data_IF_766664761820
#
_entry.id   IF_766664761820
#
_cell.length_a   1.000
_cell.length_b   1.000
_cell.length_c   1.000
_cell.angle_alpha   90.00
_cell.angle_beta   90.00
_cell.angle_gamma   90.00
#
_symmetry.space_group_name_H-M   'P 1'
#
loop_
_entity.id
_entity.type
_entity.pdbx_description
1 polymer ?
#
# COMPACT_ATOMS: atom_id res chain seq x y z
N UNK A 1 -4.75 -29.02 2.44
CA UNK A 1 -5.84 -29.29 1.05
C UNK A 1 -3.93 -28.81 0.24
N UNK A 2 -3.84 -29.68 -0.60
CA UNK A 2 -3.11 -29.36 -1.64
C UNK A 2 -3.93 -28.60 -2.63
N UNK A 3 -3.41 -27.68 -3.20
CA UNK A 3 -4.28 -26.71 -4.29
C UNK A 3 -3.49 -27.62 -5.42
N UNK A 4 -4.53 -28.06 -6.58
CA UNK A 4 -3.96 -28.46 -7.59
C UNK A 4 -4.86 -27.12 -8.48
N UNK A 5 -4.14 -26.27 -9.23
CA UNK A 5 -4.51 -25.13 -10.38
C UNK A 5 -5.37 -25.90 -11.00
N UNK A 6 -5.98 -24.33 -11.68
CA UNK A 6 -7.09 -24.82 -12.81
C UNK A 6 -7.02 -25.42 -13.78
N UNK A 7 -5.38 -25.81 -14.09
CA UNK A 7 -5.20 -25.77 -15.46
C UNK A 7 -5.62 -27.63 -15.66
N UNK A 8 -5.90 -28.31 -14.53
CA UNK A 8 -6.26 -29.83 -14.58
C UNK A 8 -7.59 -30.41 -14.33
N UNK A 9 -8.51 -29.25 -14.30
CA UNK A 9 -9.71 -29.08 -14.10
C UNK A 9 -10.51 -29.29 -15.46
N UNK A 10 -10.89 -30.62 -16.05
CA UNK A 10 -11.50 -31.02 -17.32
C UNK A 10 -13.18 -30.06 -17.16
N UNK A 11 -13.54 -29.86 -16.39
CA UNK A 11 -15.09 -28.80 -16.31
C UNK A 11 -14.86 -27.79 -16.25
N UNK A 12 -15.84 -26.96 -16.94
CA UNK A 12 -16.12 -25.63 -16.88
C UNK A 12 -16.11 -25.18 -15.23
N UNK A 13 -15.34 -23.80 -15.01
CA UNK A 13 -15.42 -23.42 -13.61
C UNK A 13 -16.61 -22.79 -12.89
N UNK A 14 -17.48 -22.96 -11.91
CA UNK A 14 -18.63 -21.99 -11.95
C UNK A 14 -17.77 -20.16 -11.46
N UNK A 15 -18.64 -19.53 -11.36
CA UNK A 15 -18.41 -18.20 -11.52
C UNK A 15 -17.71 -17.87 -9.95
N UNK A 16 -18.57 -18.35 -9.01
CA UNK A 16 -18.43 -18.44 -7.40
C UNK A 16 -16.79 -19.06 -7.06
N UNK A 17 -16.48 -20.32 -7.94
CA UNK A 17 -15.19 -21.14 -7.91
C UNK A 17 -13.84 -19.66 -8.11
N UNK A 18 -14.19 -19.44 -9.05
CA UNK A 18 -12.55 -18.33 -9.79
C UNK A 18 -13.14 -17.34 -8.89
N UNK A 19 -14.08 -16.36 -8.36
CA UNK A 19 -14.00 -15.58 -7.56
C UNK A 19 -13.51 -15.92 -6.25
N UNK A 20 -13.51 -16.83 -5.53
CA UNK A 20 -13.11 -17.80 -4.23
C UNK A 20 -12.08 -17.69 -4.27
N UNK A 21 -11.31 -18.10 -5.68
CA UNK A 21 -9.52 -18.49 -6.06
C UNK A 21 -8.90 -17.13 -6.59
N UNK A 22 -9.45 -16.31 -7.05
CA UNK A 22 -8.90 -14.63 -7.38
C UNK A 22 -8.88 -13.93 -5.86
N UNK A 23 -9.86 -14.16 -4.70
CA UNK A 23 -9.91 -13.69 -3.46
C UNK A 23 -8.75 -14.07 -2.87
N UNK A 24 -8.90 -15.69 -2.30
CA UNK A 24 -7.62 -16.47 -1.89
C UNK A 24 -6.00 -15.63 -2.29
N UNK A 25 -5.83 -15.42 -3.37
CA UNK A 25 -4.69 -15.23 -4.22
C UNK A 25 -4.37 -13.72 -3.98
N UNK A 26 -5.47 -13.13 -4.39
CA UNK A 26 -4.87 -11.46 -3.72
C UNK A 26 -4.75 -11.45 -2.09
N UNK A 27 -5.48 -12.02 -1.17
CA UNK A 27 -5.54 -11.77 -0.07
C UNK A 27 -4.03 -12.75 0.83
N UNK A 28 -3.46 -13.38 0.12
CA UNK A 28 -1.97 -14.16 0.14
C UNK A 28 -1.05 -13.15 -0.25
N UNK A 29 -1.26 -13.06 -1.49
CA UNK A 29 -0.43 -11.98 -2.29
C UNK A 29 -0.15 -10.54 -1.35
N UNK A 30 -1.12 -10.19 -0.70
CA UNK A 30 -1.15 -8.70 -0.08
C UNK A 30 -0.48 -8.92 1.73
N UNK A 31 -0.80 -10.54 1.84
CA UNK A 31 -0.15 -10.61 3.31
C UNK A 31 1.55 -10.56 3.34
N UNK A 32 1.35 -11.44 1.88
CA UNK A 32 3.02 -11.98 1.54
C UNK A 32 3.77 -10.95 1.22
N UNK A 33 3.83 -9.76 0.82
CA UNK A 33 4.27 -8.51 0.18
C UNK A 33 3.95 -7.33 0.96
N UNK A 34 2.91 -7.12 1.60
CA UNK A 34 2.45 -5.64 2.33
C UNK A 34 3.21 -6.19 4.10
N UNK A 35 2.48 -7.72 4.44
CA UNK A 35 3.12 -8.23 5.72
C UNK A 35 4.12 -8.70 6.39
N UNK A 36 5.18 -8.96 5.32
CA UNK A 36 5.86 -10.42 5.83
C UNK A 36 6.79 -10.03 4.81
N UNK A 37 7.33 -8.82 3.77
CA UNK A 37 8.21 -8.84 2.35
C UNK A 37 9.41 -8.35 3.17
N UNK A 38 9.34 -7.60 3.92
CA UNK A 38 10.51 -6.57 4.28
C UNK A 38 10.51 -5.88 3.12
N UNK A 39 10.28 -5.59 2.36
CA UNK A 39 10.72 -4.80 0.76
C UNK A 39 10.30 -3.18 0.65
N UNK A 40 10.57 -2.71 1.81
CA UNK A 40 10.31 -1.47 1.74
C UNK A 40 10.51 -0.46 3.36
N UNK A 41 10.13 0.67 3.54
CA UNK A 41 9.65 0.95 4.89
C UNK A 41 9.23 0.32 5.75
N UNK A 42 9.45 -0.30 6.66
CA UNK A 42 8.46 -0.98 8.01
C UNK A 42 7.67 0.48 8.64
N UNK A 43 6.05 0.13 8.79
CA UNK A 43 5.92 0.70 9.86
C UNK A 43 6.09 0.52 11.09
N UNK A 44 6.27 1.76 11.98
CA UNK A 44 6.88 1.90 13.67
C UNK A 44 5.59 2.73 14.03
N UNK A 45 4.98 1.80 15.57
CA UNK A 45 4.41 3.07 16.37
C UNK A 45 5.20 4.17 16.83
N UNK A 46 5.95 4.06 16.90
CA UNK A 46 7.37 4.94 17.10
C UNK A 46 7.34 6.48 16.39
N UNK A 47 6.78 6.10 15.37
CA UNK A 47 6.73 7.38 14.24
C UNK A 47 5.32 7.91 14.26
N UNK A 48 4.17 7.31 14.74
CA UNK A 48 3.10 7.58 14.31
C UNK A 48 2.63 8.29 15.55
N UNK A 49 2.82 9.97 15.68
CA UNK A 49 2.48 10.52 16.17
C UNK A 49 0.92 10.80 17.37
N UNK A 50 0.10 10.50 15.84
CA UNK A 50 -1.74 10.71 15.64
C UNK A 50 -2.11 9.90 15.93
N UNK A 51 -1.82 8.10 16.83
CA UNK A 51 -2.83 7.30 16.73
C UNK A 51 -3.15 6.98 18.17
N UNK A 52 -4.37 7.41 18.28
CA UNK A 52 -5.31 7.15 19.64
C UNK A 52 -6.24 5.66 20.03
N UNK A 53 -5.72 4.89 18.84
CA UNK A 53 -6.41 3.32 18.96
C UNK A 53 -5.48 2.40 19.91
N UNK A 54 -5.87 2.26 20.65
CA UNK A 54 -4.99 1.17 21.76
C UNK A 54 -5.24 -0.42 21.02
N UNK A 55 -6.46 -0.89 21.11
CA UNK A 55 -7.08 -1.95 20.73
C UNK A 55 -6.47 -3.15 19.31
N UNK A 56 -6.47 -2.28 18.61
CA UNK A 56 -6.41 -2.94 16.94
C UNK A 56 -5.05 -3.02 16.61
N UNK A 57 -4.41 -2.32 17.49
CA UNK A 57 -2.27 -2.16 17.06
C UNK A 57 -1.53 -3.43 17.76
N UNK A 58 -2.37 -4.57 18.43
CA UNK A 58 -2.01 -5.86 18.65
C UNK A 58 -1.61 -6.69 17.24
N UNK A 59 -2.81 -6.84 16.20
CA UNK A 59 -2.52 -7.81 15.37
C UNK A 59 -1.40 -7.12 14.60
N UNK A 60 -1.09 -6.03 14.03
CA UNK A 60 0.09 -5.18 13.45
C UNK A 60 1.55 -5.43 13.79
N UNK A 61 1.62 -5.82 15.00
CA UNK A 61 2.81 -5.96 15.80
C UNK A 61 3.51 -7.65 15.92
N UNK A 62 2.09 -8.50 15.14
CA UNK A 62 2.91 -9.34 14.57
C UNK A 62 3.30 -9.85 13.81
N UNK A 63 3.45 -8.64 12.83
CA UNK A 63 4.03 -8.75 11.27
C UNK A 63 4.95 -7.33 11.00
N UNK A 64 5.45 -7.07 10.10
CA UNK A 64 6.30 -6.15 9.76
C UNK A 64 5.97 -5.52 8.42
N UNK A 65 4.59 -5.17 8.90
CA UNK A 65 3.69 -4.70 7.72
C UNK A 65 4.95 -3.03 7.06
N UNK A 66 4.55 -2.99 5.78
CA UNK A 66 5.40 -1.86 4.98
C UNK A 66 4.37 -0.63 4.98
N UNK A 67 4.69 0.58 5.33
CA UNK A 67 4.16 1.47 4.96
C UNK A 67 4.55 2.37 3.56
N UNK A 68 5.72 2.16 3.16
CA UNK A 68 6.24 2.11 1.76
C UNK A 68 6.69 0.99 1.22
N UNK A 69 6.93 1.26 -0.05
CA UNK A 69 7.07 -0.30 -1.21
C UNK A 69 8.12 0.30 -1.96
N UNK A 70 9.50 -0.51 -1.66
CA UNK A 70 10.70 -0.14 -2.41
C UNK A 70 10.54 -0.91 -4.12
N UNK A 71 10.54 -0.20 -5.40
CA UNK A 71 11.02 -0.75 -6.30
C UNK A 71 12.07 -1.54 -6.32
N UNK A 72 12.00 -2.86 -7.04
CA UNK A 72 13.00 -3.95 -7.11
C UNK A 72 13.66 -3.64 -8.36
N UNK A 73 15.00 -4.40 -8.79
CA UNK A 73 15.09 -4.43 -10.02
C UNK A 73 15.67 -6.06 -10.34
N UNK A 74 16.08 -6.50 -9.38
CA UNK A 74 16.40 -8.54 -9.04
C UNK A 74 15.96 -8.86 -8.08
N UNK A 75 14.82 -9.87 -8.50
CA UNK A 75 14.07 -10.73 -7.53
C UNK A 75 15.11 -11.75 -7.03
N UNK A 76 15.60 -11.82 -5.60
CA UNK A 76 16.90 -12.79 -4.69
C UNK A 76 15.54 -13.15 -3.98
N UNK A 77 14.83 -14.40 -3.98
CA UNK A 77 14.14 -14.67 -2.79
C UNK A 77 14.79 -15.88 -1.62
N UNK A 78 14.74 -15.04 -0.64
CA UNK A 78 15.92 -15.97 0.31
C UNK A 78 14.55 -17.11 1.00
N UNK A 79 14.92 -18.32 0.74
CA UNK A 79 14.55 -20.01 1.28
C UNK A 79 15.41 -20.04 2.52
N UNK A 80 14.73 -19.70 3.41
CA UNK A 80 15.10 -20.51 5.11
C UNK A 80 14.02 -21.48 5.38
N UNK A 81 13.98 -22.15 6.70
CA UNK A 81 13.23 -22.63 6.92
C UNK A 81 12.49 -21.91 7.88
N UNK A 82 12.83 -21.14 8.54
CA UNK A 82 12.49 -20.13 9.24
C UNK A 82 11.60 -18.85 8.66
N UNK A 83 11.98 -18.26 7.32
CA UNK A 83 12.10 -17.13 7.03
C UNK A 83 11.16 -17.22 5.21
N UNK A 84 10.29 -16.86 4.75
CA UNK A 84 10.41 -16.67 3.20
C UNK A 84 10.13 -14.96 2.85
N UNK A 85 11.29 -14.32 2.94
CA UNK A 85 11.61 -12.91 2.61
C UNK A 85 12.44 -12.65 1.81
N UNK A 86 12.50 -11.62 0.53
CA UNK A 86 13.31 -10.92 -0.32
C UNK A 86 14.29 -10.84 0.22
N UNK A 87 15.47 -10.62 -0.44
CA UNK A 87 16.84 -10.02 -0.19
C UNK A 87 16.92 -8.62 -0.15
N UNK A 88 17.08 -7.95 0.96
CA UNK A 88 16.81 -6.14 0.91
C UNK A 88 18.06 -5.64 0.55
N UNK A 89 19.15 -6.30 0.16
CA UNK A 89 20.16 -5.92 -0.27
C UNK A 89 20.02 -5.89 -2.14
N UNK A 90 19.27 -6.84 -2.56
CA UNK A 90 18.65 -6.41 -4.24
C UNK A 90 17.72 -5.73 -4.41
N UNK A 91 17.43 -4.94 -3.37
CA UNK A 91 16.81 -3.64 -4.10
C UNK A 91 16.87 -2.44 -3.90
N UNK A 92 16.63 -1.12 -5.11
CA UNK A 92 17.41 -0.29 -5.22
C UNK A 92 16.81 0.35 -4.49
N UNK A 93 16.28 0.54 -3.32
CA UNK A 93 15.19 1.56 -2.21
C UNK A 93 15.00 2.71 -3.12
N UNK A 94 14.64 2.85 -4.42
CA UNK A 94 13.77 3.94 -4.74
C UNK A 94 11.88 3.56 -4.75
N UNK A 95 11.30 4.60 -4.44
CA UNK A 95 10.24 4.61 -4.40
C UNK A 95 9.52 5.50 -5.28
N UNK A 96 8.72 4.74 -5.93
CA UNK A 96 7.70 5.26 -6.87
C UNK A 96 6.21 5.66 -6.35
N UNK A 97 5.86 7.03 -6.23
CA UNK A 97 3.98 7.15 -5.73
C UNK A 97 3.40 6.36 -6.86
N UNK A 98 3.07 5.72 -7.67
CA UNK A 98 2.45 4.78 -8.79
C UNK A 98 2.26 3.78 -7.80
N UNK A 99 3.36 2.98 -7.89
CA UNK A 99 3.46 1.63 -7.00
C UNK A 99 2.81 1.73 -5.78
N UNK A 100 2.86 3.00 -5.06
CA UNK A 100 3.08 2.66 -3.50
C UNK A 100 1.00 2.98 -3.16
N UNK A 101 0.70 3.48 -4.17
CA UNK A 101 -0.73 4.16 -4.16
C UNK A 101 -1.66 2.67 -4.47
N UNK A 102 -1.07 1.98 -5.79
CA UNK A 102 -1.71 0.68 -6.20
C UNK A 102 -1.62 -0.28 -4.73
N UNK A 103 -0.68 -0.12 -4.12
CA UNK A 103 -0.15 -0.83 -3.03
C UNK A 103 -1.47 -1.00 -2.13
N UNK A 104 -1.48 0.63 -1.60
CA UNK A 104 -2.68 0.94 -1.22
C UNK A 104 -3.99 0.80 -1.25
N UNK A 105 -4.42 1.31 -2.43
CA UNK A 105 -6.06 1.07 -3.23
C UNK A 105 -6.14 -0.76 -3.22
N UNK A 106 -5.08 -1.27 -3.10
CA UNK A 106 -5.01 -2.84 -3.02
C UNK A 106 -5.79 -3.53 -1.94
N UNK A 107 -5.19 -2.89 -0.42
CA UNK A 107 -5.60 -3.24 0.51
C UNK A 107 -7.14 -2.45 1.18
N UNK A 108 -7.56 -1.11 0.21
CA UNK A 108 -8.42 -0.94 0.68
C UNK A 108 -9.86 -1.39 -0.18
N UNK A 109 -9.56 -2.05 -1.12
CA UNK A 109 -10.20 -2.88 -1.89
C UNK A 109 -10.73 -3.87 -1.36
N UNK A 110 -9.55 -4.71 -0.84
CA UNK A 110 -9.89 -6.69 0.02
C UNK A 110 -10.56 -6.07 1.36
N UNK A 111 -10.35 -4.92 2.04
CA UNK A 111 -11.07 -4.49 3.22
C UNK A 111 -12.04 -4.52 2.76
N UNK A 112 -12.94 -3.46 1.98
CA UNK A 112 -13.88 -3.43 1.72
C UNK A 112 -14.70 -5.00 0.84
N UNK A 113 -13.99 -6.02 0.40
CA UNK A 113 -14.16 -6.54 0.28
C UNK A 113 -14.76 -7.83 1.60
N UNK A 114 -13.95 -7.88 2.63
CA UNK A 114 -14.07 -8.32 3.64
C UNK A 114 -15.35 -7.77 4.35
N UNK A 115 -15.57 -6.62 4.07
CA UNK A 115 -16.89 -5.95 5.04
C UNK A 115 -18.43 -6.64 3.84
N UNK A 116 -18.50 -6.77 2.58
CA UNK A 116 -18.99 -6.78 2.02
C UNK A 116 -19.88 -8.61 2.03
N UNK A 117 -18.66 -9.50 2.54
CA UNK A 117 -18.68 -11.00 2.01
C UNK A 117 -18.61 -11.67 3.07
N UNK A 118 -17.77 -11.35 3.85
CA UNK A 118 -17.17 -11.98 5.05
C UNK A 118 -16.79 -11.36 6.41
N UNK A 119 -17.60 -11.19 7.30
CA UNK A 119 -17.70 -10.21 8.22
C UNK A 119 -16.83 -11.12 9.62
N UNK A 120 -15.99 -12.06 9.43
CA UNK A 120 -15.16 -12.90 10.34
C UNK A 120 -13.77 -12.55 10.31
N UNK A 121 -13.05 -11.87 9.17
CA UNK A 121 -11.65 -11.76 9.21
C UNK A 121 -11.13 -10.59 9.83
N UNK A 122 -10.16 -10.43 10.61
CA UNK A 122 -9.70 -9.44 11.61
C UNK A 122 -8.74 -9.02 10.95
N UNK A 123 -8.20 -9.21 9.76
CA UNK A 123 -7.46 -8.42 8.51
C UNK A 123 -8.26 -7.02 8.04
N UNK A 124 -9.42 -6.85 8.27
CA UNK A 124 -10.05 -5.79 7.52
C UNK A 124 -10.07 -4.47 8.06
N UNK A 125 -10.07 -4.38 9.58
CA UNK A 125 -9.32 -3.12 10.34
C UNK A 125 -8.23 -2.96 10.34
N UNK A 126 -7.63 -4.30 10.04
CA UNK A 126 -5.89 -3.93 9.71
C UNK A 126 -5.57 -3.35 8.37
N UNK A 127 -6.20 -3.58 7.24
CA UNK A 127 -5.87 -3.42 6.29
C UNK A 127 -5.91 -2.05 6.01
N UNK A 128 -7.26 -1.31 6.21
CA UNK A 128 -8.15 -0.03 6.81
C UNK A 128 -7.06 0.18 7.57
N UNK A 129 -6.67 0.81 8.68
CA UNK A 129 -5.59 0.91 9.41
C UNK A 129 -3.75 1.59 8.81
N UNK A 130 -3.51 -0.15 8.11
CA UNK A 130 -2.54 0.02 7.87
C UNK A 130 -2.38 1.09 6.10
N UNK A 131 -3.82 1.56 5.66
CA UNK A 131 -3.71 2.21 4.54
C UNK A 131 -4.10 3.67 4.69
N UNK A 132 -4.57 3.94 5.98
CA UNK A 132 -4.41 5.02 6.13
C UNK A 132 -3.01 5.55 6.96
N UNK A 133 -2.01 4.56 7.38
CA UNK A 133 -0.68 5.61 7.69
C UNK A 133 0.15 5.81 6.75
N UNK A 134 -0.63 4.71 5.75
CA UNK A 134 0.41 4.63 4.13
C UNK A 134 0.03 6.24 3.80
N UNK A 135 -0.84 6.22 3.62
CA UNK A 135 -1.46 7.92 2.77
C UNK A 135 -1.40 8.77 3.81
N UNK A 136 -0.75 8.86 5.35
CA UNK A 136 -0.13 9.89 6.26
C UNK A 136 1.18 9.75 5.49
N UNK A 137 1.95 8.68 5.62
CA UNK A 137 3.37 8.54 5.39
C UNK A 137 3.42 9.27 4.22
N UNK A 138 2.60 9.11 2.83
CA UNK A 138 3.14 9.54 1.87
C UNK A 138 2.63 11.31 1.51
N UNK A 139 2.05 11.38 1.49
CA UNK A 139 1.64 13.09 2.43
C UNK A 139 2.85 13.87 2.66
N UNK A 140 3.18 13.68 4.12
CA UNK A 140 4.51 13.77 4.52
C UNK A 140 5.78 13.66 3.86
N UNK A 141 5.79 12.57 3.33
CA UNK A 141 7.08 12.24 2.80
C UNK A 141 7.67 11.72 1.39
N UNK A 142 6.59 11.83 0.57
CA UNK A 142 6.52 11.55 -1.03
C UNK A 142 5.90 12.78 -1.77
N UNK A 143 5.92 13.97 -1.13
CA UNK A 143 6.14 14.92 -1.93
C UNK A 143 7.17 15.94 -1.84
N UNK A 144 7.43 16.65 -2.46
CA UNK A 144 8.25 17.98 -3.14
C UNK A 144 7.79 19.57 -2.39
N UNK A 145 8.92 20.56 -2.01
CA UNK A 145 8.57 21.23 -1.89
C UNK A 145 7.44 22.13 -2.94
N UNK A 146 7.23 21.79 -3.71
CA UNK A 146 5.54 22.22 -4.58
C UNK A 146 4.52 21.60 -4.16
N UNK A 147 4.64 20.54 -3.20
CA UNK A 147 3.43 19.79 -3.08
C UNK A 147 3.03 18.76 -3.92
N UNK A 148 3.75 18.33 -5.01
CA UNK A 148 3.47 17.47 -5.58
C UNK A 148 4.16 15.78 -5.40
N UNK A 149 4.01 14.78 -5.64
CA UNK A 149 4.49 13.74 -5.42
C UNK A 149 5.61 13.48 -6.26
N UNK A 150 6.35 12.81 -5.98
CA UNK A 150 7.67 12.80 -6.87
C UNK A 150 8.43 11.08 -6.79
N UNK A 151 9.31 10.92 -7.64
CA UNK A 151 10.24 9.63 -7.32
C UNK A 151 11.44 9.73 -5.94
N UNK A 152 11.36 9.27 -5.34
CA UNK A 152 12.31 9.14 -3.33
C UNK A 152 13.13 7.93 -3.97
N UNK A 153 14.13 8.32 -3.14
CA UNK A 153 15.04 6.87 -2.88
C UNK A 153 15.16 7.36 -1.28
N UNK A 154 15.66 5.94 -0.86
CA UNK A 154 16.00 5.87 0.43
C UNK A 154 17.16 5.73 0.61
N UNK A 155 18.29 6.36 1.10
CA UNK A 155 19.53 6.73 1.26
C UNK A 155 19.89 5.90 2.77
N UNK A 156 19.20 5.40 3.06
CA UNK A 156 19.53 5.39 4.70
C UNK A 156 20.43 3.34 4.34
N UNK A 157 21.13 3.15 5.41
CA UNK A 157 22.02 2.36 5.76
C UNK A 157 20.95 0.93 5.51
N UNK A 158 21.47 -0.41 5.73
CA UNK A 158 20.48 -1.56 5.72
C UNK A 158 20.16 -1.78 6.93
N UNK A 159 19.52 -2.07 7.58
CA UNK A 159 19.48 -2.26 9.21
C UNK A 159 18.72 -1.16 9.96
N UNK A 160 19.26 0.27 9.53
CA UNK A 160 18.86 1.39 10.13
C UNK A 160 17.57 1.55 10.53
N UNK A 161 17.17 1.98 11.86
CA UNK A 161 16.05 2.21 12.31
C UNK A 161 15.06 3.55 11.80
N UNK A 162 15.68 4.27 10.77
CA UNK A 162 15.03 5.01 10.00
C UNK A 162 14.61 5.35 9.13
N UNK A 163 14.60 6.31 8.14
CA UNK A 163 14.90 6.43 6.83
C UNK A 163 15.07 7.70 6.28
N UNK A 164 16.13 7.90 5.44
CA UNK A 164 16.27 9.10 4.47
C UNK A 164 16.01 9.31 2.99
N UNK A 165 15.56 9.93 3.03
CA UNK A 165 14.35 10.23 1.62
C UNK A 165 14.90 11.54 0.74
N UNK A 166 15.43 11.04 -0.38
CA UNK A 166 15.85 12.07 -1.44
C UNK A 166 15.46 11.81 -2.78
N UNK A 167 14.97 13.41 -3.24
CA UNK A 167 14.10 13.61 -4.49
C UNK A 167 15.13 13.01 -5.25
N UNK A 168 14.48 11.92 -6.05
CA UNK A 168 15.36 10.86 -7.42
C UNK A 168 15.07 11.88 -8.85
N UNK A 169 13.80 12.17 -9.12
CA UNK A 169 13.05 13.19 -9.81
C UNK A 169 12.79 14.31 -9.50
N UNK A 170 12.96 15.44 -10.15
CA UNK A 170 11.91 16.29 -9.91
C UNK A 170 10.68 17.11 -10.59
N UNK A 171 10.49 15.92 -11.67
CA UNK A 171 9.54 16.25 -12.87
C UNK A 171 8.29 15.69 -12.03
N UNK A 172 7.12 16.19 -12.98
CA UNK A 172 6.00 15.82 -12.69
C UNK A 172 5.13 15.08 -13.24
N UNK A 173 5.20 13.73 -12.55
CA UNK A 173 3.99 12.41 -13.56
C UNK A 173 2.89 12.67 -13.30
N UNK A 174 2.32 13.04 -14.49
CA UNK A 174 0.71 13.24 -14.01
C UNK A 174 0.50 11.26 -13.69
N UNK A 175 0.56 10.13 -13.79
CA UNK A 175 0.51 9.21 -13.57
C UNK A 175 0.29 8.49 -12.32
N UNK A 176 2.05 9.29 -11.87
CA UNK A 176 2.10 8.83 -10.46
C UNK A 176 1.05 10.41 -9.40
N UNK A 177 0.31 11.26 -9.68
CA UNK A 177 -0.58 12.12 -8.92
C UNK A 177 -1.82 11.75 -9.48
N UNK A 178 -2.39 11.26 -10.57
CA UNK A 178 -3.41 10.28 -10.75
C UNK A 178 -4.17 9.30 -9.66
N UNK A 179 -2.74 8.15 -9.55
CA UNK A 179 -2.98 7.04 -8.80
C UNK A 179 -2.88 7.75 -7.19
N UNK A 180 -2.25 8.26 -6.79
CA UNK A 180 -2.18 9.29 -5.63
C UNK A 180 -3.57 9.94 -5.20
N UNK A 181 -4.38 10.31 -6.24
CA UNK A 181 -5.50 10.81 -6.17
C UNK A 181 -6.52 9.86 -5.95
N UNK A 182 -6.05 9.03 -6.38
CA UNK A 182 -7.54 7.93 -6.60
C UNK A 182 -7.05 7.03 -5.58
N UNK A 183 -5.87 6.55 -4.75
CA UNK A 183 -6.13 6.29 -3.77
C UNK A 183 -6.43 6.83 -2.74
N UNK A 184 -6.12 8.46 -2.48
CA UNK A 184 -6.27 9.52 -0.97
C UNK A 184 -8.50 9.06 -1.51
N UNK A 185 -8.74 9.31 -2.65
CA UNK A 185 -10.42 9.31 -2.79
C UNK A 185 -11.06 7.96 -2.82
N UNK A 186 -10.67 6.83 -2.57
CA UNK A 186 -10.66 5.54 -2.60
C UNK A 186 -10.90 5.25 -0.90
N UNK A 187 -10.19 6.23 0.13
CA UNK A 187 -9.85 5.91 1.59
C UNK A 187 -10.99 6.40 2.20
N UNK A 188 -11.45 8.04 1.37
CA UNK A 188 -12.36 8.47 1.70
C UNK A 188 -13.84 7.93 1.35
N UNK A 189 -14.03 7.11 -0.06
CA UNK A 189 -14.88 6.70 0.11
C UNK A 189 -15.40 5.50 0.52
N UNK A 190 -14.58 4.65 1.20
CA UNK A 190 -15.00 3.34 1.85
C UNK A 190 -14.85 3.95 3.22
N UNK A 191 -14.38 5.47 3.81
CA UNK A 191 -14.76 5.66 5.34
C UNK A 191 -15.26 7.01 5.37
N UNK A 192 -16.27 6.98 4.37
CA UNK A 192 -17.14 8.59 4.30
C UNK A 192 -17.84 8.28 5.26
N UNK A 193 -18.57 7.85 6.37
CA UNK A 193 -19.31 8.19 8.01
C UNK A 193 -17.73 8.62 8.66
N UNK A 194 -16.82 8.31 8.31
CA UNK A 194 -15.84 8.75 9.81
C UNK A 194 -15.82 10.67 9.35
N UNK A 195 -15.80 11.36 10.14
CA UNK A 195 -15.69 12.97 9.83
C UNK A 195 -14.47 13.05 9.42
N UNK A 196 -12.58 12.59 10.04
CA UNK A 196 -11.87 12.32 9.95
C UNK A 196 -11.08 11.93 8.65
N UNK A 197 -12.24 11.49 7.62
CA UNK A 197 -11.80 11.11 6.31
C UNK A 197 -12.16 11.93 5.49
N UNK A 198 -12.80 13.19 5.36
CA UNK A 198 -12.84 13.95 4.54
C UNK A 198 -11.65 15.05 4.65
N UNK A 199 -10.62 14.70 5.10
CA UNK A 199 -9.71 15.59 4.86
C UNK A 199 -8.54 14.86 3.57
N UNK A 200 -8.61 13.82 3.31
CA UNK A 200 -8.85 12.84 2.13
C UNK A 200 -9.41 13.00 1.11
N UNK A 201 -10.16 13.21 1.03
CA UNK A 201 -11.50 13.90 -0.02
C UNK A 201 -10.65 15.44 -0.59
N UNK A 202 -10.65 15.87 0.66
CA UNK A 202 -10.15 17.59 0.07
C UNK A 202 -8.88 17.26 -0.61
N UNK A 203 -7.94 16.55 -0.23
CA UNK A 203 -6.37 16.70 -1.05
C UNK A 203 -6.89 16.13 -2.18
N UNK A 204 -7.76 14.84 -2.15
CA UNK A 204 -7.56 14.32 -3.18
C UNK A 204 -8.27 15.35 -5.01
N UNK A 205 -9.05 16.49 -3.99
CA UNK A 205 -9.61 17.34 -5.09
C UNK A 205 -8.53 18.50 -5.47
N UNK A 206 -7.89 18.59 -4.66
CA UNK A 206 -6.46 19.79 -4.70
C UNK A 206 -5.20 19.18 -5.92
N UNK A 207 -5.42 17.54 -5.87
CA UNK A 207 -4.30 17.21 -7.20
C UNK A 207 -5.16 17.14 -8.43
N UNK A 208 -6.68 17.09 -8.14
CA UNK A 208 -7.59 17.61 -9.32
C UNK A 208 -7.93 18.90 -9.90
N UNK A 209 -7.77 19.58 -8.71
CA UNK A 209 -7.74 21.43 -9.28
C UNK A 209 -6.39 21.07 -9.96
N UNK A 210 -5.50 21.02 -9.43
CA UNK A 210 -3.88 21.20 -10.00
C UNK A 210 -3.91 20.50 -12.00
N UNK A 211 -4.54 19.49 -11.66
CA UNK A 211 -4.80 19.07 -13.14
C UNK A 211 -5.46 20.02 -14.28
N UNK A 212 -6.64 20.48 -13.45
CA UNK A 212 -7.40 21.08 -14.38
C UNK A 212 -7.00 22.54 -14.32
N UNK A 213 -5.94 22.95 -13.72
CA UNK A 213 -5.22 24.24 -13.93
C UNK A 213 -3.89 24.09 -15.26
N UNK A 214 -3.33 23.05 -15.29
CA UNK A 214 -2.17 22.92 -16.22
C UNK A 214 -3.11 22.58 -17.61
N UNK A 215 -4.29 21.70 -17.45
CA UNK A 215 -4.71 21.93 -19.17
C UNK A 215 -5.35 23.59 -19.15
N UNK A 216 -5.56 24.26 -18.32
CA UNK A 216 -5.83 25.90 -18.59
C UNK A 216 -4.34 26.47 -19.01
N UNK A 217 -3.10 25.69 -18.83
CA UNK A 217 -2.24 26.28 -18.65
C UNK A 217 -1.37 26.47 -20.35
N UNK A 218 -1.85 25.49 -21.14
CA UNK A 218 -1.46 24.70 -22.19
C UNK A 218 -1.96 25.13 -23.53
#
# INVERSE_FOLDING_TARGET
MKYIGPFFRMNSLASSDIEGQLFYLSREALKTIVLNSKCGIQYSHRNSKRSSHHSDNSILDKFSPLICLYRKSSPYFIHSKNSKSFDESSFKKDILPTTNALMTMSLLELSNYYSNYRNVDSLKDVYNILAKEQLDFYYENLRNSEGVFVEKKNISENGSKGFNLINKDKKLNFVDQSFMMCAYYLYYFNNSENPSAIEYKEFSLEILTMFINFKEAL
#
